data_IF_705426918558
#
_entry.id   IF_705426918558
#
_cell.length_a   1.000
_cell.length_b   1.000
_cell.length_c   1.000
_cell.angle_alpha   90.00
_cell.angle_beta   90.00
_cell.angle_gamma   90.00
#
_symmetry.space_group_name_H-M   'P 1'
#
loop_
_entity.id
_entity.type
_entity.pdbx_description
1 polymer ?
#
# COMPACT_ATOMS: atom_id res chain seq x y z
N UNK A 1 -14.08 21.30 -11.76
CA UNK A 1 -13.10 21.34 -10.93
C UNK A 1 -13.31 20.41 -9.73
N UNK A 2 -12.53 19.13 -9.65
CA UNK A 2 -12.55 18.02 -8.77
C UNK A 2 -11.61 18.51 -7.67
N UNK A 3 -11.94 19.28 -6.81
CA UNK A 3 -11.28 19.17 -5.27
C UNK A 3 -11.10 17.59 -4.39
N UNK A 4 -9.87 17.48 -4.54
CA UNK A 4 -9.33 16.56 -4.17
C UNK A 4 -8.96 16.55 -2.63
N UNK A 5 -8.94 15.43 -1.51
CA UNK A 5 -8.73 16.14 -0.30
C UNK A 5 -7.39 15.10 0.13
N UNK A 6 -6.45 15.28 0.54
CA UNK A 6 -5.59 14.45 1.58
C UNK A 6 -5.89 13.44 2.63
N UNK A 7 -6.26 12.52 2.56
CA UNK A 7 -6.97 11.73 3.85
C UNK A 7 -5.54 10.94 4.92
N UNK A 8 -4.29 11.15 4.32
CA UNK A 8 -3.33 11.35 4.84
C UNK A 8 -2.57 10.57 5.11
N UNK A 9 -0.92 9.87 5.02
CA UNK A 9 -0.03 9.57 4.52
C UNK A 9 0.13 7.50 4.88
N UNK A 10 0.97 6.74 4.22
CA UNK A 10 1.77 6.28 4.25
C UNK A 10 1.81 6.03 5.44
N UNK A 11 2.93 6.33 6.39
CA UNK A 11 3.16 6.38 8.07
C UNK A 11 2.27 7.21 8.49
N UNK A 12 1.20 7.58 8.66
CA UNK A 12 -0.27 7.84 9.27
C UNK A 12 -1.28 6.71 9.04
N UNK A 13 -1.16 5.87 7.88
CA UNK A 13 -2.36 4.51 7.94
C UNK A 13 -1.73 3.01 7.12
N UNK A 14 -0.49 3.54 6.95
CA UNK A 14 -0.31 2.03 6.81
C UNK A 14 0.45 1.72 7.39
N UNK A 15 1.68 1.98 7.35
CA UNK A 15 3.14 1.67 8.67
C UNK A 15 3.75 2.78 8.97
N UNK A 16 3.44 3.22 10.15
CA UNK A 16 3.97 4.03 11.31
C UNK A 16 5.28 4.39 11.10
N UNK A 17 6.05 3.11 10.97
CA UNK A 17 7.74 2.93 11.46
C UNK A 17 8.41 3.56 9.98
N UNK A 18 7.63 3.22 8.99
CA UNK A 18 7.96 3.44 7.24
C UNK A 18 7.23 4.49 6.77
N UNK A 19 8.28 5.57 5.40
CA UNK A 19 7.46 6.54 5.02
C UNK A 19 7.26 5.96 3.50
N UNK A 20 7.11 5.02 3.03
CA UNK A 20 6.45 4.13 2.19
C UNK A 20 6.13 3.09 2.06
N UNK A 21 5.54 2.72 1.18
CA UNK A 21 4.95 1.48 0.94
C UNK A 21 6.18 0.43 0.91
N UNK A 22 7.28 1.35 -0.49
CA UNK A 22 8.37 0.16 -0.75
C UNK A 22 9.75 -0.17 0.76
N UNK A 23 9.53 1.20 1.54
CA UNK A 23 9.91 0.71 2.93
C UNK A 23 9.41 0.00 3.69
N UNK A 24 8.20 -0.21 3.42
CA UNK A 24 7.07 -1.65 4.45
C UNK A 24 7.80 -2.51 3.68
N UNK A 25 7.91 -2.65 2.22
CA UNK A 25 8.04 -4.34 1.66
C UNK A 25 9.29 -4.85 1.73
N UNK A 26 10.52 -3.87 1.77
CA UNK A 26 12.00 -3.87 2.28
C UNK A 26 12.39 -4.28 3.62
N UNK A 27 11.54 -3.54 4.56
CA UNK A 27 11.63 -4.10 5.64
C UNK A 27 11.39 -5.66 6.20
N UNK A 28 10.30 -5.94 5.72
CA UNK A 28 9.28 -6.93 5.71
C UNK A 28 10.44 -8.59 5.14
N UNK A 29 11.41 -8.08 3.96
CA UNK A 29 12.28 -8.58 2.92
C UNK A 29 13.62 -9.00 3.74
N UNK A 30 13.68 -7.38 4.80
CA UNK A 30 15.53 -7.65 5.35
C UNK A 30 14.98 -8.98 6.47
N UNK A 31 13.95 -8.87 7.04
CA UNK A 31 13.67 -9.92 7.84
C UNK A 31 14.06 -11.61 7.57
N UNK A 32 14.80 -11.89 6.50
CA UNK A 32 14.66 -13.05 5.71
C UNK A 32 16.20 -13.24 5.35
N UNK A 33 16.81 -14.49 4.97
CA UNK A 33 18.10 -14.64 4.89
C UNK A 33 19.12 -14.14 3.91
N UNK A 34 20.00 -13.63 3.88
CA UNK A 34 20.58 -12.73 2.84
C UNK A 34 21.04 -12.79 1.38
N UNK A 35 21.43 -14.55 1.23
CA UNK A 35 21.30 -15.23 0.30
C UNK A 35 19.62 -15.57 -0.60
N UNK A 36 19.07 -15.15 0.39
CA UNK A 36 17.37 -14.64 -0.30
C UNK A 36 16.64 -13.59 -0.90
N UNK A 37 17.31 -12.96 0.16
CA UNK A 37 17.38 -11.07 -0.17
C UNK A 37 17.95 -10.97 -1.40
N UNK A 38 19.21 -11.29 -1.82
CA UNK A 38 20.11 -10.64 -3.33
C UNK A 38 19.16 -11.26 -4.54
N UNK A 39 18.95 -12.63 -4.06
CA UNK A 39 18.22 -13.20 -5.32
C UNK A 39 16.95 -12.59 -5.74
N UNK A 40 15.83 -12.05 -4.47
CA UNK A 40 14.96 -11.49 -4.67
C UNK A 40 15.41 -9.69 -5.55
N UNK A 41 16.11 -9.13 -4.83
CA UNK A 41 16.87 -7.67 -5.45
C UNK A 41 17.40 -8.24 -6.96
N UNK A 42 17.71 -9.37 -7.37
CA UNK A 42 19.03 -9.58 -8.54
C UNK A 42 17.44 -9.89 -10.30
N UNK A 43 16.67 -10.77 -9.44
CA UNK A 43 15.28 -11.13 -9.91
C UNK A 43 14.44 -10.20 -10.18
N UNK A 44 14.41 -8.93 -9.83
CA UNK A 44 13.46 -7.62 -9.86
C UNK A 44 11.87 -7.67 -9.64
N UNK A 45 12.28 -8.93 -8.12
CA UNK A 45 10.34 -9.65 -7.83
C UNK A 45 10.20 -8.19 -6.55
N UNK A 46 11.07 -7.04 -6.54
CA UNK A 46 10.81 -6.17 -5.52
C UNK A 46 9.96 -5.53 -6.13
N UNK A 47 10.14 -4.96 -7.65
CA UNK A 47 9.20 -3.89 -7.89
C UNK A 47 7.94 -4.93 -8.56
N UNK A 48 7.74 -6.17 -8.65
CA UNK A 48 6.37 -7.09 -8.63
C UNK A 48 5.67 -6.61 -7.90
N UNK A 49 6.62 -7.12 -6.16
CA UNK A 49 5.90 -7.12 -5.06
C UNK A 49 5.47 -5.71 -4.62
N UNK A 50 6.23 -4.62 -5.05
CA UNK A 50 5.41 -3.23 -4.96
C UNK A 50 4.30 -2.90 -5.78
N UNK A 51 4.24 -3.59 -6.53
CA UNK A 51 3.20 -3.26 -8.01
C UNK A 51 1.81 -4.00 -7.35
N UNK A 52 1.79 -5.26 -6.89
CA UNK A 52 1.02 -5.93 -6.92
C UNK A 52 0.55 -5.82 -4.81
N UNK A 53 1.16 -5.28 -4.45
CA UNK A 53 0.61 -4.84 -2.73
C UNK A 53 -0.05 -3.35 -3.26
N UNK A 54 0.29 -2.47 -4.06
CA UNK A 54 0.05 -1.30 -4.61
C UNK A 54 -1.56 -1.55 -4.65
N UNK A 55 -1.69 -2.30 -5.67
CA UNK A 55 -3.15 -2.94 -6.38
C UNK A 55 -3.60 -3.26 -4.94
N UNK A 56 -3.31 -4.36 -4.31
CA UNK A 56 -3.96 -4.59 -3.36
C UNK A 56 -4.33 -3.87 -2.34
N UNK A 57 -3.22 -2.81 -1.96
CA UNK A 57 -4.08 -1.51 -1.23
C UNK A 57 -5.28 -1.04 -1.78
N UNK A 58 -5.10 -0.58 -3.27
CA UNK A 58 -6.18 0.16 -4.12
C UNK A 58 -7.18 -0.66 -3.96
N UNK A 59 -7.41 -2.07 -4.40
CA UNK A 59 -8.49 -3.17 -4.11
C UNK A 59 -9.48 -2.77 -2.58
N UNK A 60 -8.48 -2.59 -1.82
CA UNK A 60 -8.68 -2.79 -0.34
C UNK A 60 -10.01 -1.20 0.37
N UNK A 61 -9.58 -0.12 -0.31
CA UNK A 61 -10.12 0.93 -0.48
C UNK A 61 -11.23 1.26 -1.18
N UNK A 62 -12.11 1.85 -0.55
CA UNK A 62 -13.63 2.64 -1.33
C UNK A 62 -13.32 3.22 -2.32
N UNK A 63 -14.15 3.16 -3.32
CA UNK A 63 -14.16 4.06 -4.58
C UNK A 63 -14.24 5.31 -4.04
N UNK A 64 -13.22 6.05 -4.78
CA UNK A 64 -12.75 7.49 -4.91
C UNK A 64 -11.79 7.99 -3.49
N UNK A 65 -11.13 7.11 -2.95
CA UNK A 65 -10.18 7.24 -2.62
C UNK A 65 -8.57 6.07 -3.21
N UNK A 66 -7.51 6.91 -3.55
CA UNK A 66 -6.34 6.31 -3.93
C UNK A 66 -5.27 6.60 -3.34
N UNK A 67 -4.28 5.21 -3.36
CA UNK A 67 -3.11 5.79 -3.11
C UNK A 67 -1.76 6.48 -4.12
N UNK A 68 -1.98 8.24 -4.24
CA UNK A 68 -0.37 8.38 -4.91
C UNK A 68 0.42 8.50 -4.35
N UNK A 69 1.95 7.68 -4.06
CA UNK A 69 3.07 7.45 -3.87
C UNK A 69 3.16 7.13 -3.02
N UNK A 70 3.15 8.35 -1.92
CA UNK A 70 2.87 8.04 0.01
C UNK A 70 1.71 8.38 0.31
N UNK A 71 0.53 8.95 -0.36
CA UNK A 71 -0.49 10.09 0.33
C UNK A 71 -1.62 9.25 -0.43
N UNK A 72 -2.74 9.52 0.78
CA UNK A 72 -4.22 9.18 0.32
C UNK A 72 -4.77 10.14 -0.14
N UNK A 73 -5.25 10.29 -1.45
CA UNK A 73 -6.02 11.37 -2.12
C UNK A 73 -7.41 10.43 -2.29
N UNK A 74 -8.70 11.83 -2.07
CA UNK A 74 -9.88 10.97 -2.23
C UNK A 74 -11.13 12.17 -2.59
N UNK A 75 -12.17 12.22 -2.56
CA UNK A 75 -13.29 12.73 -3.16
C UNK A 75 -13.11 13.97 -2.04
N UNK A 76 -13.50 15.05 -2.51
CA UNK A 76 -13.47 16.47 -1.18
C UNK A 76 -14.88 16.32 -0.87
N UNK A 77 -15.38 16.89 0.45
CA UNK A 77 -16.46 16.66 0.56
C UNK A 77 -17.59 17.99 0.07
N UNK A 78 -17.57 18.23 -0.66
CA UNK A 78 -17.94 19.21 -1.94
C UNK A 78 -18.21 18.32 -3.14
N UNK A 79 -17.74 17.19 -3.16
CA UNK A 79 -17.74 16.42 -4.66
C UNK A 79 -18.95 16.11 -4.19
N UNK A 80 -19.94 15.77 -5.37
CA UNK A 80 -21.15 15.49 -5.40
C UNK A 80 -21.27 13.90 -5.39
N UNK A 81 -19.83 12.93 -5.34
CA UNK A 81 -20.01 11.80 -5.61
C UNK A 81 -19.50 11.32 -3.71
N UNK A 82 -18.91 12.25 -2.97
CA UNK A 82 -18.75 12.00 -2.08
C UNK A 82 -19.71 11.30 -1.24
N UNK A 83 -19.81 10.60 0.16
CA UNK A 83 -20.50 9.74 0.52
C UNK A 83 -19.79 10.16 2.25
N UNK A 84 -20.60 9.99 2.91
CA UNK A 84 -20.22 10.10 4.27
C UNK A 84 -19.31 8.61 5.13
N UNK A 85 -19.34 8.10 4.23
CA UNK A 85 -18.78 6.39 4.65
C UNK A 85 -17.77 6.68 4.22
N UNK A 86 -17.13 7.17 2.73
CA UNK A 86 -15.53 7.78 2.42
C UNK A 86 -14.84 8.60 3.55
N UNK A 87 -15.72 9.69 4.17
CA UNK A 87 -14.91 10.26 5.05
C UNK A 87 -15.10 9.44 6.78
N UNK A 88 -15.58 8.79 6.41
CA UNK A 88 -15.41 7.66 8.08
C UNK A 88 -14.93 6.47 7.81
N UNK A 89 -14.45 6.11 6.47
CA UNK A 89 -13.72 5.16 6.21
C UNK A 89 -12.68 4.74 7.14
N UNK A 90 -12.23 4.08 7.61
CA UNK A 90 -11.19 3.82 8.20
C UNK A 90 -9.70 2.71 7.24
N UNK A 91 -9.10 3.95 6.93
CA UNK A 91 -7.77 3.46 6.06
C UNK A 91 -6.76 2.64 6.28
N UNK A 92 -7.01 2.41 7.75
CA UNK A 92 -5.80 1.89 8.13
C UNK A 92 -6.57 0.41 8.25
N UNK A 93 -7.47 0.45 8.87
CA UNK A 93 -8.04 -1.39 9.47
C UNK A 93 -8.30 -2.04 7.89
N UNK A 94 -8.54 -1.12 6.28
CA UNK A 94 -8.40 -2.02 5.42
C UNK A 94 -6.84 -2.45 4.99
N UNK A 95 -6.15 -1.61 5.23
CA UNK A 95 -4.36 -1.82 4.56
C UNK A 95 -4.10 -3.24 5.87
N UNK A 96 -4.93 -3.39 6.67
CA UNK A 96 -4.61 -4.03 7.66
C UNK A 96 -4.72 -5.94 7.40
N UNK A 97 -5.60 -5.38 6.38
CA UNK A 97 -6.26 -6.51 5.53
C UNK A 97 -5.28 -7.25 4.76
N UNK A 98 -4.48 -6.65 3.94
CA UNK A 98 -3.56 -6.57 3.26
C UNK A 98 -2.65 -7.71 3.45
N UNK A 99 -2.63 -9.01 3.08
CA UNK A 99 -1.66 -9.76 3.80
C UNK A 99 0.45 -9.53 2.67
N UNK A 100 1.08 -8.91 2.71
CA UNK A 100 2.01 -8.41 2.13
C UNK A 100 2.99 -9.45 2.22
N UNK A 101 2.75 -10.80 3.48
CA UNK A 101 3.34 -11.68 3.17
C UNK A 101 3.33 -12.77 2.25
N UNK A 102 1.77 -12.89 1.98
CA UNK A 102 1.42 -14.06 1.08
C UNK A 102 1.66 -13.18 -0.22
N UNK A 103 1.97 -12.08 -0.68
CA UNK A 103 2.40 -11.09 -1.55
C UNK A 103 3.79 -11.35 -2.10
N UNK A 104 4.56 -11.42 -1.19
CA UNK A 104 5.85 -11.68 -0.79
C UNK A 104 6.50 -12.91 -1.59
N UNK A 105 5.60 -13.88 -0.56
CA UNK A 105 5.58 -15.52 -1.25
C UNK A 105 5.14 -15.93 -2.46
N UNK A 106 4.30 -14.94 -3.22
CA UNK A 106 4.33 -15.13 -4.71
C UNK A 106 5.14 -14.90 -5.78
N UNK A 107 5.98 -14.06 -5.58
CA UNK A 107 6.56 -13.67 -5.61
C UNK A 107 8.57 -14.08 -5.35
N UNK A 108 8.49 -15.10 -4.75
CA UNK A 108 9.15 -16.15 -4.09
C UNK A 108 10.11 -16.68 -5.06
N UNK A 109 11.72 -16.33 -5.72
CA UNK A 109 12.35 -16.75 -6.93
C UNK A 109 12.85 -18.26 -5.95
N UNK A 110 12.11 -18.31 -5.06
CA UNK A 110 12.88 -20.57 -4.38
C UNK A 110 11.84 -20.72 -4.46
N UNK A 111 10.38 -20.52 -5.18
CA UNK A 111 9.42 -21.22 -5.10
C UNK A 111 9.02 -22.01 -6.49
#
# INVERSE_FOLDING_TARGET
MNVTTSYGTWNNHGDSGNLSVEASIVDAINGGPSDWQERMESSGALDLIASDYRDAIEDALPAGISIAGNEFIGLHHTDPDYTDEIGDFDIREAIQDVDLWTIIQKHDVDN
#
